data_IF_040669300763
#
_entry.id   IF_040669300763
#
_cell.length_a   1.000
_cell.length_b   1.000
_cell.length_c   1.000
_cell.angle_alpha   90.00
_cell.angle_beta   90.00
_cell.angle_gamma   90.00
#
_symmetry.space_group_name_H-M   'P 1'
#
loop_
_entity.id
_entity.type
_entity.pdbx_description
1 polymer ?
#
# COMPACT_ATOMS: atom_id res chain seq x y z
N UNK A 1 17.27 4.95 -6.34
CA UNK A 1 17.72 3.95 -5.06
C UNK A 1 18.23 2.47 -5.68
N UNK A 2 17.23 2.11 -5.97
CA UNK A 2 17.79 0.52 -6.21
C UNK A 2 19.14 -0.05 -7.29
N UNK A 3 19.44 1.12 -8.20
CA UNK A 3 20.78 0.92 -9.07
C UNK A 3 21.48 0.99 -8.17
N UNK A 4 21.94 1.97 -7.69
CA UNK A 4 22.77 1.66 -6.66
C UNK A 4 23.33 0.41 -5.56
N UNK A 5 22.11 0.17 -5.11
CA UNK A 5 22.31 -1.27 -4.44
C UNK A 5 22.60 -2.49 -5.49
N UNK A 6 22.27 -2.78 -6.58
CA UNK A 6 22.47 -3.44 -7.73
C UNK A 6 24.11 -3.11 -8.06
N UNK A 7 24.72 -2.24 -7.92
CA UNK A 7 25.91 -1.90 -8.47
C UNK A 7 26.85 -2.74 -7.34
N UNK A 8 26.36 -2.68 -6.04
CA UNK A 8 26.74 -2.81 -4.33
C UNK A 8 27.60 -4.51 -4.93
N UNK A 9 26.19 -4.79 -5.09
CA UNK A 9 25.95 -6.65 -4.75
C UNK A 9 27.14 -7.02 -5.83
N UNK A 10 26.36 -6.71 -7.35
CA UNK A 10 27.62 -6.71 -8.51
C UNK A 10 29.04 -6.90 -7.94
N UNK A 11 29.41 -6.03 -7.65
CA UNK A 11 31.07 -5.59 -6.79
C UNK A 11 31.30 -6.94 -5.83
N UNK A 12 30.15 -7.08 -5.06
CA UNK A 12 30.52 -7.84 -3.53
C UNK A 12 30.71 -9.68 -4.37
N UNK A 13 29.58 -9.70 -5.39
CA UNK A 13 29.65 -10.61 -5.82
C UNK A 13 31.00 -10.75 -6.35
N UNK A 14 31.57 -10.33 -7.66
CA UNK A 14 32.90 -9.84 -8.00
C UNK A 14 34.41 -10.39 -7.22
N UNK A 15 33.92 -9.51 -6.45
CA UNK A 15 35.00 -9.52 -5.21
C UNK A 15 35.36 -10.89 -4.05
N UNK A 16 34.10 -11.43 -4.33
CA UNK A 16 34.25 -12.81 -3.33
C UNK A 16 34.35 -13.81 -4.28
N UNK A 17 33.76 -14.01 -5.68
CA UNK A 17 34.40 -14.50 -6.28
C UNK A 17 36.15 -14.47 -7.35
N UNK A 18 36.32 -13.19 -7.19
CA UNK A 18 37.93 -12.84 -7.54
C UNK A 18 38.36 -13.56 -6.23
N UNK A 19 38.39 -13.34 -4.99
CA UNK A 19 38.94 -13.86 -3.57
C UNK A 19 38.79 -15.41 -3.14
N UNK A 20 37.86 -15.67 -4.36
CA UNK A 20 37.70 -17.45 -4.23
C UNK A 20 38.73 -18.01 -5.52
N UNK A 21 38.99 -17.08 -6.75
CA UNK A 21 39.95 -17.13 -7.69
C UNK A 21 41.29 -17.32 -7.35
N UNK A 22 41.39 -16.21 -6.33
CA UNK A 22 42.65 -16.21 -5.93
C UNK A 22 43.09 -16.99 -5.17
N UNK A 23 42.45 -17.78 -4.12
CA UNK A 23 42.45 -18.53 -3.11
C UNK A 23 42.77 -19.93 -4.14
N UNK A 24 41.64 -20.30 -5.38
CA UNK A 24 41.90 -21.52 -5.94
C UNK A 24 43.53 -21.37 -6.86
N UNK A 25 43.80 -20.45 -7.52
CA UNK A 25 44.81 -20.18 -8.31
C UNK A 25 46.34 -20.19 -7.05
N UNK A 26 46.09 -19.90 -6.14
CA UNK A 26 47.63 -19.84 -4.68
C UNK A 26 47.42 -20.81 -3.99
N UNK A 27 48.67 -21.70 -4.50
CA UNK A 27 49.06 -23.25 -3.59
C UNK A 27 48.97 -23.32 -2.35
N UNK A 28 48.21 -24.37 -1.63
CA UNK A 28 47.71 -24.61 -0.53
C UNK A 28 46.97 -24.32 -0.01
N UNK A 29 45.60 -24.02 -0.74
CA UNK A 29 43.87 -23.69 -0.31
C UNK A 29 43.61 -25.44 0.29
N UNK A 30 43.18 -25.83 1.50
CA UNK A 30 42.77 -26.88 2.10
C UNK A 30 41.10 -27.11 1.60
N UNK A 31 40.66 -28.26 1.22
CA UNK A 31 39.61 -28.69 0.98
C UNK A 31 39.01 -27.68 1.96
N UNK A 32 38.89 -27.90 3.09
CA UNK A 32 38.04 -26.67 3.92
C UNK A 32 37.74 -25.54 3.48
N UNK A 33 38.82 -25.09 3.35
CA UNK A 33 38.76 -23.35 3.34
C UNK A 33 37.78 -23.15 1.92
N UNK A 34 38.08 -24.09 1.12
CA UNK A 34 37.22 -23.90 -0.45
C UNK A 34 35.99 -24.08 -0.07
N UNK A 35 35.33 -25.63 0.93
CA UNK A 35 33.47 -25.71 1.32
C UNK A 35 33.65 -24.39 2.10
N UNK A 36 34.28 -23.85 3.30
CA UNK A 36 33.50 -22.78 3.96
C UNK A 36 33.73 -21.39 2.98
N UNK A 37 34.43 -21.00 1.82
CA UNK A 37 34.26 -19.88 1.22
C UNK A 37 32.61 -20.33 0.36
N UNK A 38 32.83 -21.78 -0.37
CA UNK A 38 31.55 -22.11 -0.81
C UNK A 38 30.18 -22.03 -0.20
N UNK A 39 30.60 -22.32 0.90
CA UNK A 39 28.95 -22.47 1.82
C UNK A 39 28.35 -21.13 1.77
N UNK A 40 29.94 -19.94 2.15
CA UNK A 40 29.49 -18.53 2.48
C UNK A 40 29.20 -17.52 1.63
N UNK A 41 29.20 -18.24 0.21
CA UNK A 41 28.53 -18.09 -1.73
C UNK A 41 27.14 -18.17 -1.30
N UNK A 42 27.20 -19.92 -1.09
CA UNK A 42 25.47 -20.23 -1.14
C UNK A 42 24.89 -20.01 -0.07
N UNK A 43 24.79 -19.43 1.04
CA UNK A 43 24.15 -18.71 2.09
C UNK A 43 23.86 -17.72 1.40
N UNK A 44 24.78 -16.65 0.71
CA UNK A 44 24.39 -15.04 0.66
C UNK A 44 23.61 -15.21 -0.66
N UNK A 45 23.53 -16.60 -1.82
CA UNK A 45 23.06 -16.73 -2.73
C UNK A 45 21.80 -16.99 -2.40
N UNK A 46 21.18 -17.44 -1.40
CA UNK A 46 20.35 -18.10 -0.84
C UNK A 46 19.22 -17.40 -0.33
N UNK A 47 20.08 -16.04 0.72
CA UNK A 47 19.67 -15.44 1.10
C UNK A 47 18.86 -14.18 0.09
N UNK A 48 19.86 -13.78 -0.96
CA UNK A 48 19.18 -12.97 -2.20
C UNK A 48 17.87 -13.38 -2.47
N UNK A 49 18.11 -14.82 -3.17
CA UNK A 49 16.98 -15.44 -3.71
C UNK A 49 15.73 -15.81 -3.04
N UNK A 50 16.06 -15.63 -1.41
CA UNK A 50 14.80 -15.54 -0.25
C UNK A 50 14.32 -13.74 -0.72
N UNK A 51 15.06 -12.62 -0.46
CA UNK A 51 14.51 -11.58 -1.42
C UNK A 51 13.71 -11.06 -2.63
N UNK A 52 14.05 -11.69 -3.35
CA UNK A 52 13.82 -11.95 -4.58
C UNK A 52 12.42 -12.69 -4.77
N UNK A 53 12.22 -13.51 -4.11
CA UNK A 53 10.60 -14.40 -3.95
C UNK A 53 9.79 -13.31 -2.88
N UNK A 54 10.10 -12.70 -1.55
CA UNK A 54 9.50 -11.53 -0.92
C UNK A 54 9.24 -10.64 -2.06
N UNK A 55 10.20 -9.97 -2.90
CA UNK A 55 9.51 -9.05 -3.16
C UNK A 55 8.87 -9.33 -4.51
N UNK A 56 8.74 -10.57 -5.07
CA UNK A 56 8.08 -10.70 -5.61
C UNK A 56 6.39 -10.98 -5.36
N UNK A 57 6.85 -11.35 -3.82
CA UNK A 57 5.67 -11.92 -3.62
C UNK A 57 4.47 -10.58 -3.39
N UNK A 58 5.37 -9.38 -2.52
CA UNK A 58 5.03 -8.26 -2.17
C UNK A 58 4.60 -7.65 -3.63
N UNK A 59 5.27 -7.66 -4.55
CA UNK A 59 4.35 -6.97 -5.97
C UNK A 59 3.55 -8.09 -6.06
N UNK A 60 3.48 -9.41 -6.40
CA UNK A 60 1.98 -9.62 -6.83
C UNK A 60 0.96 -9.32 -5.83
N UNK A 61 1.08 -9.15 -4.64
CA UNK A 61 0.06 -8.76 -3.61
C UNK A 61 -0.55 -7.63 -3.77
N UNK A 62 0.61 -6.61 -4.12
CA UNK A 62 0.50 -4.83 -4.23
C UNK A 62 0.06 -4.91 -5.61
N UNK A 63 0.39 -5.55 -6.60
CA UNK A 63 -0.17 -5.22 -7.88
C UNK A 63 -1.88 -6.14 -8.20
N UNK A 64 -2.53 -6.65 -7.32
CA UNK A 64 -3.39 -6.96 -7.38
C UNK A 64 -4.62 -5.50 -7.50
N UNK A 65 -5.37 -5.68 -8.30
CA UNK A 65 -6.90 -5.06 -8.69
C UNK A 65 -7.43 -4.38 -7.53
N UNK A 66 -7.43 -5.17 -6.30
CA UNK A 66 -8.01 -4.82 -5.46
C UNK A 66 -7.45 -3.28 -4.13
N UNK A 67 -6.25 -3.52 -4.46
CA UNK A 67 -4.94 -2.65 -4.05
C UNK A 67 -5.38 -1.52 -4.50
N UNK A 68 -4.94 -1.41 -6.08
CA UNK A 68 -5.15 -0.16 -6.85
C UNK A 68 -6.73 0.24 -6.40
N UNK A 69 -7.90 -0.32 -6.59
CA UNK A 69 -8.74 0.07 -5.87
C UNK A 69 -9.07 0.94 -4.89
N UNK A 70 -8.04 0.25 -3.85
CA UNK A 70 -8.37 1.01 -2.19
C UNK A 70 -7.73 2.13 -2.29
N UNK A 71 -6.37 2.28 -2.64
CA UNK A 71 -5.90 3.31 -2.96
C UNK A 71 -6.63 4.39 -3.90
N UNK A 72 -7.18 4.36 -5.19
CA UNK A 72 -8.35 4.88 -6.05
C UNK A 72 -9.36 5.63 -4.83
N UNK A 73 -9.57 4.51 -3.98
CA UNK A 73 -11.06 5.25 -2.68
C UNK A 73 -10.10 6.49 -1.87
N UNK A 74 -8.91 5.72 -1.94
CA UNK A 74 -8.52 6.61 -0.46
C UNK A 74 -7.89 8.11 -0.95
N UNK A 75 -7.31 8.33 -2.42
CA UNK A 75 -7.23 9.26 -2.92
C UNK A 75 -8.23 9.92 -3.55
N UNK A 76 -9.74 9.48 -3.89
CA UNK A 76 -11.37 9.96 -3.67
C UNK A 76 -11.55 10.68 -2.39
N UNK A 77 -11.47 9.96 -1.35
CA UNK A 77 -11.86 10.85 -0.51
C UNK A 77 -10.73 11.79 0.05
N UNK A 78 -9.88 11.83 -0.15
CA UNK A 78 -8.89 12.72 0.79
C UNK A 78 -8.77 14.21 -0.73
N UNK A 79 -8.97 13.66 -1.98
CA UNK A 79 -9.26 15.14 -2.79
C UNK A 79 -10.63 15.98 -2.72
N UNK A 80 -11.67 14.74 -2.36
CA UNK A 80 -13.06 15.81 -2.29
C UNK A 80 -12.89 16.45 -0.83
N UNK A 81 -12.48 15.47 0.02
CA UNK A 81 -12.35 16.57 1.54
C UNK A 81 -11.37 17.91 1.34
N UNK A 82 -11.02 18.41 0.56
CA UNK A 82 -9.78 19.65 0.43
C UNK A 82 -10.86 20.28 -0.34
N UNK A 83 -11.07 19.99 -1.45
CA UNK A 83 -11.88 20.95 -2.65
C UNK A 83 -12.44 19.93 -3.34
N UNK A 84 -13.87 20.30 -3.82
CA UNK A 84 -15.10 20.32 -4.56
C UNK A 84 -13.83 19.69 -6.07
N UNK A 85 -14.21 18.61 -6.63
CA UNK A 85 -13.57 18.15 -7.82
C UNK A 85 -14.71 17.98 -8.58
N UNK A 86 -14.58 18.83 -9.86
CA UNK A 86 -15.71 18.64 -11.08
C UNK A 86 -15.32 17.77 -11.57
N UNK A 87 -14.75 17.22 -11.91
CA UNK A 87 -13.64 15.81 -12.70
C UNK A 87 -14.64 14.60 -12.06
N UNK A 88 -15.51 14.91 -11.36
CA UNK A 88 -15.30 13.57 -10.70
C UNK A 88 -15.57 12.13 -11.04
N UNK A 89 -15.83 12.26 -12.25
CA UNK A 89 -17.01 11.08 -13.16
C UNK A 89 -15.75 10.28 -13.42
N UNK A 90 -14.52 10.09 -13.63
CA UNK A 90 -14.29 9.30 -14.34
C UNK A 90 -13.45 8.35 -13.27
N UNK A 91 -13.37 9.31 -12.18
CA UNK A 91 -12.50 8.29 -10.97
C UNK A 91 -13.51 7.48 -9.98
N UNK A 92 -14.17 7.54 -10.01
CA UNK A 92 -16.26 6.83 -9.59
C UNK A 92 -16.35 5.82 -10.77
N UNK A 93 -16.18 6.10 -11.82
CA UNK A 93 -16.36 4.98 -12.43
C UNK A 93 -15.59 3.66 -12.64
N UNK A 94 -14.23 3.69 -11.66
CA UNK A 94 -13.81 2.76 -11.70
C UNK A 94 -14.01 2.36 -10.07
N UNK A 95 -14.50 2.56 -9.28
CA UNK A 95 -15.18 2.06 -7.99
C UNK A 95 -16.44 1.95 -8.09
N UNK A 96 -17.40 2.28 -9.45
CA UNK A 96 -18.40 1.89 -9.93
C UNK A 96 -18.20 0.05 -10.07
N UNK A 97 -17.42 -0.38 -10.72
CA UNK A 97 -17.20 -1.77 -11.18
C UNK A 97 -17.66 -2.60 -9.61
N UNK A 98 -16.86 -2.01 -8.71
CA UNK A 98 -16.66 -2.93 -7.48
C UNK A 98 -17.54 -2.66 -6.12
N UNK A 99 -18.47 -1.91 -6.24
CA UNK A 99 -19.30 -1.35 -5.23
C UNK A 99 -20.88 -0.74 -5.79
N UNK A 100 -21.26 -1.55 -6.94
CA UNK A 100 -22.22 -1.11 -8.21
C UNK A 100 -23.73 -1.24 -7.33
N UNK A 101 -23.54 -2.31 -5.99
CA UNK A 101 -25.22 -2.67 -5.33
C UNK A 101 -25.08 -2.16 -4.12
N UNK A 102 -24.25 -1.60 -3.76
CA UNK A 102 -24.53 -0.76 -2.22
C UNK A 102 -24.46 0.73 -2.33
N UNK A 103 -23.73 1.30 -3.10
CA UNK A 103 -23.71 2.68 -3.60
C UNK A 103 -24.29 3.47 -4.51
N UNK A 104 -25.12 4.39 -3.77
CA UNK A 104 -26.04 5.48 -4.72
C UNK A 104 -24.93 6.31 -5.82
N UNK A 105 -24.31 6.27 -6.81
CA UNK A 105 -23.45 7.05 -7.40
C UNK A 105 -23.93 8.19 -7.71
N UNK A 106 -25.10 8.47 -7.92
CA UNK A 106 -25.75 10.10 -7.80
C UNK A 106 -25.84 10.89 -6.53
N UNK A 107 -26.22 10.19 -5.59
CA UNK A 107 -26.26 10.28 -4.18
C UNK A 107 -24.63 10.99 -3.91
N UNK A 108 -23.67 10.16 -4.24
CA UNK A 108 -22.31 10.18 -3.94
C UNK A 108 -21.69 11.20 -4.01
N UNK A 109 -21.94 11.78 -5.60
CA UNK A 109 -21.60 12.91 -6.31
C UNK A 109 -22.07 13.95 -5.49
N UNK A 110 -23.20 14.10 -5.38
CA UNK A 110 -23.73 15.26 -4.72
C UNK A 110 -23.17 15.72 -3.15
N UNK A 111 -22.67 14.68 -2.18
CA UNK A 111 -22.52 14.51 -0.90
C UNK A 111 -20.78 14.74 -1.24
N UNK A 112 -20.22 14.39 -2.25
CA UNK A 112 -18.59 14.59 -2.53
C UNK A 112 -18.84 16.04 -2.94
N UNK A 113 -19.24 16.89 -3.51
CA UNK A 113 -19.21 18.54 -3.79
C UNK A 113 -19.94 18.94 -2.51
N UNK A 114 -20.32 18.72 -1.72
CA UNK A 114 -20.92 19.27 -0.38
C UNK A 114 -19.92 18.69 0.92
N UNK A 115 -19.05 17.65 0.81
CA UNK A 115 -18.06 17.75 2.02
C UNK A 115 -17.21 18.42 2.41
N UNK A 116 -16.52 19.06 1.27
CA UNK A 116 -15.13 19.74 1.18
C UNK A 116 -16.19 21.35 2.44
N UNK A 117 -16.89 21.74 2.07
CA UNK A 117 -17.13 22.42 2.87
C UNK A 117 -18.14 22.71 4.02
N UNK A 118 -19.00 21.35 4.41
CA UNK A 118 -18.92 20.51 5.84
C UNK A 118 -17.54 20.28 6.59
N UNK A 119 -16.48 19.82 6.40
CA UNK A 119 -14.99 19.80 7.06
C UNK A 119 -14.62 21.33 6.98
N UNK A 120 -14.75 22.06 6.05
CA UNK A 120 -14.10 23.64 6.27
C UNK A 120 -14.90 24.10 7.50
N UNK A 121 -16.51 23.99 7.65
CA UNK A 121 -17.17 24.64 8.44
C UNK A 121 -16.92 23.59 10.00
N UNK A 122 -16.82 22.51 9.93
CA UNK A 122 -16.67 21.41 10.94
C UNK A 122 -15.34 22.50 11.81
N UNK A 123 -14.49 21.92 10.75
CA UNK A 123 -12.73 22.29 11.66
C UNK A 123 -13.16 24.09 11.99
N UNK A 124 -13.54 24.98 11.48
CA UNK A 124 -13.65 26.05 11.63
C UNK A 124 -14.41 26.02 13.42
N UNK A 125 -15.36 25.21 13.42
CA UNK A 125 -16.26 25.47 14.30
C UNK A 125 -15.90 24.66 15.80
N UNK A 126 -14.91 23.41 15.34
CA UNK A 126 -14.36 23.11 16.83
C UNK A 126 -13.00 23.39 16.96
N UNK A 127 -12.12 24.43 16.56
CA UNK A 127 -10.93 24.96 16.41
C UNK A 127 -9.93 23.85 16.06
N UNK A 128 -10.25 22.79 15.01
CA UNK A 128 -9.30 22.42 15.01
C UNK A 128 -7.98 22.82 14.20
N UNK A 129 -6.71 22.52 14.57
CA UNK A 129 -5.66 22.98 13.90
C UNK A 129 -5.33 22.14 12.49
N UNK A 130 -6.19 22.19 11.46
CA UNK A 130 -6.18 21.41 10.82
C UNK A 130 -5.86 22.18 9.19
N UNK A 131 -4.86 22.21 8.67
CA UNK A 131 -5.32 23.31 7.57
C UNK A 131 -5.38 22.15 6.31
N UNK A 132 -5.14 21.25 5.80
CA UNK A 132 -5.37 20.21 5.15
C UNK A 132 -5.33 18.84 5.42
N UNK A 133 -6.54 18.11 4.90
CA UNK A 133 -6.75 16.74 5.08
C UNK A 133 -5.68 15.66 4.50
N UNK A 134 -4.58 15.00 4.80
CA UNK A 134 -4.20 14.32 3.98
C UNK A 134 -3.96 12.98 4.66
N UNK A 135 -4.67 12.31 5.60
CA UNK A 135 -5.13 11.28 6.18
C UNK A 135 -6.67 10.94 6.33
N UNK A 136 -6.74 9.96 5.85
CA UNK A 136 -8.11 8.64 6.34
C UNK A 136 -8.93 9.11 7.79
N UNK A 137 -7.25 8.79 8.74
CA UNK A 137 -7.62 9.14 9.88
C UNK A 137 -8.04 10.59 10.67
N UNK A 138 -7.95 11.63 9.74
CA UNK A 138 -8.68 12.80 10.15
C UNK A 138 -9.38 13.11 9.34
N UNK A 139 -10.10 12.75 8.52
CA UNK A 139 -11.68 12.19 8.21
C UNK A 139 -12.48 11.79 9.31
N UNK A 140 -11.74 10.33 9.37
CA UNK A 140 -13.06 9.98 10.95
C UNK A 140 -13.00 10.75 11.90
N UNK A 141 -11.62 11.36 12.53
CA UNK A 141 -11.56 12.14 13.45
C UNK A 141 -13.08 13.53 13.58
N UNK A 142 -13.02 14.02 12.37
CA UNK A 142 -13.56 15.06 11.79
C UNK A 142 -15.16 14.59 11.95
N UNK A 143 -15.31 13.82 11.18
CA UNK A 143 -16.74 12.57 11.12
C UNK A 143 -17.25 12.48 12.32
N UNK A 144 -16.76 12.38 13.27
CA UNK A 144 -16.85 11.67 14.51
C UNK A 144 -16.78 12.73 15.60
N UNK A 145 -16.76 13.87 15.35
CA UNK A 145 -16.74 15.53 16.12
C UNK A 145 -17.89 15.92 15.98
N UNK A 146 -18.88 15.14 15.16
CA UNK A 146 -20.14 15.64 14.74
C UNK A 146 -21.09 14.76 14.38
N UNK A 147 -22.26 14.58 15.26
CA UNK A 147 -23.15 13.48 15.33
C UNK A 147 -24.30 13.39 13.67
N UNK A 148 -24.10 14.21 13.08
CA UNK A 148 -25.01 14.41 12.30
C UNK A 148 -24.51 14.32 10.91
N UNK A 149 -23.10 14.06 10.79
CA UNK A 149 -22.30 13.62 9.60
C UNK A 149 -22.38 12.61 8.73
N UNK A 150 -23.33 11.31 9.66
CA UNK A 150 -23.40 10.50 9.37
C UNK A 150 -24.49 9.98 8.33
N UNK A 151 -26.08 11.49 9.01
CA UNK A 151 -27.43 11.23 8.73
C UNK A 151 -27.25 12.09 6.98
N UNK A 152 -26.27 12.65 7.20
CA UNK A 152 -26.05 13.78 5.96
C UNK A 152 -24.97 12.90 4.83
N UNK A 153 -24.14 12.82 5.38
CA UNK A 153 -22.87 12.00 4.16
C UNK A 153 -23.87 10.36 4.17
N UNK A 154 -24.85 9.84 3.81
CA UNK A 154 -24.67 8.25 3.46
C UNK A 154 -24.32 7.47 3.06
N UNK A 155 -23.65 7.92 1.91
CA UNK A 155 -23.35 7.14 0.53
C UNK A 155 -22.03 7.31 1.07
N UNK A 156 -21.09 8.41 1.10
CA UNK A 156 -19.99 8.84 1.78
C UNK A 156 -19.43 8.02 3.12
N UNK A 157 -20.17 7.27 3.77
CA UNK A 157 -20.18 6.61 5.02
C UNK A 157 -20.55 5.16 4.66
N UNK A 158 -21.15 4.93 3.81
CA UNK A 158 -21.09 3.55 3.05
C UNK A 158 -19.57 3.30 2.60
N UNK A 159 -19.62 3.86 1.54
CA UNK A 159 -17.91 4.22 0.72
C UNK A 159 -16.71 3.51 1.96
N UNK A 160 -16.70 5.11 3.04
CA UNK A 160 -15.94 4.69 4.51
C UNK A 160 -15.93 2.80 4.83
N UNK A 161 -17.22 2.89 4.88
CA UNK A 161 -16.91 1.47 5.83
C UNK A 161 -16.54 0.11 4.71
N UNK A 162 -16.70 0.78 3.55
CA UNK A 162 -16.26 -0.66 2.32
C UNK A 162 -14.61 -0.43 2.35
N UNK A 163 -14.20 0.89 2.15
CA UNK A 163 -12.51 0.39 2.70
C UNK A 163 -12.31 0.64 3.49
N UNK A 164 -12.74 0.70 4.79
CA UNK A 164 -12.07 -0.14 6.09
C UNK A 164 -12.22 -1.15 5.67
N UNK A 165 -13.42 -1.85 5.49
CA UNK A 165 -13.60 -3.67 5.96
C UNK A 165 -13.00 -4.17 4.48
N UNK A 166 -12.53 -4.04 3.44
CA UNK A 166 -12.04 -4.70 2.45
C UNK A 166 -10.39 -5.09 2.88
N UNK A 167 -9.54 -4.29 3.38
CA UNK A 167 -8.14 -4.58 4.21
C UNK A 167 -8.61 -5.89 5.01
N UNK A 168 -9.45 -5.68 5.96
CA UNK A 168 -9.10 -6.34 7.33
C UNK A 168 -10.03 -8.06 6.07
N UNK A 169 -11.04 -8.13 5.58
CA UNK A 169 -11.25 -9.08 4.70
C UNK A 169 -10.25 -9.72 3.93
N UNK A 170 -9.48 -9.09 3.11
CA UNK A 170 -8.25 -9.86 2.60
C UNK A 170 -7.39 -10.29 3.59
N UNK A 171 -6.92 -9.84 4.74
CA UNK A 171 -5.95 -10.79 5.55
C UNK A 171 -6.41 -11.38 6.32
N UNK A 172 -7.76 -11.51 6.79
CA UNK A 172 -8.36 -12.83 7.25
C UNK A 172 -8.15 -14.21 6.50
N UNK A 173 -9.15 -13.42 5.05
CA UNK A 173 -9.03 -14.84 3.95
C UNK A 173 -7.85 -15.60 3.94
N UNK A 174 -6.30 -14.67 3.64
CA UNK A 174 -5.14 -15.38 3.43
C UNK A 174 -4.80 -16.03 4.97
N UNK A 175 -4.91 -15.76 5.46
CA UNK A 175 -5.12 -16.72 6.84
C UNK A 175 -5.26 -17.15 7.06
N UNK A 176 -6.98 -17.68 7.14
CA UNK A 176 -7.86 -18.87 6.54
C UNK A 176 -7.39 -19.60 5.70
N UNK A 177 -7.13 -19.39 4.65
CA UNK A 177 -6.75 -20.45 3.23
C UNK A 177 -4.91 -20.82 3.36
N UNK A 178 -4.25 -19.86 4.32
CA UNK A 178 -3.19 -20.18 4.63
C UNK A 178 -2.57 -21.30 5.72
N UNK A 179 -3.97 -21.31 6.41
CA UNK A 179 -4.35 -22.40 7.86
C UNK A 179 -4.83 -24.04 7.08
N UNK A 180 -5.07 -23.81 6.30
CA UNK A 180 -5.44 -25.41 5.56
C UNK A 180 -5.01 -25.86 4.54
N UNK A 181 -3.95 -25.47 4.30
CA UNK A 181 -2.57 -25.69 3.51
C UNK A 181 -1.58 -26.22 4.63
#
# INVERSE_FOLDING_TARGET
MISKEKGRVGCLIFTNTEKLSRILQGSNCCLQDILCAAETIINYCSRIRVLDVIINMLQIRFSRTSFKLLYDVEKFFLDVSNDPLDEIHDRIQLLMEFCTRDINVEKLKVQAHMISDFFKSVITTKQMKIKQITKMSTICEVLKSVDIGKQMFPEYYKLMKLYLIIPVTTATAERTFNALN
#
